data_IF_785075231507
#
_entry.id   IF_785075231507
#
_cell.length_a   1.000
_cell.length_b   1.000
_cell.length_c   1.000
_cell.angle_alpha   90.00
_cell.angle_beta   90.00
_cell.angle_gamma   90.00
#
_symmetry.space_group_name_H-M   'P 1'
#
loop_
_entity.id
_entity.type
_entity.pdbx_description
1 polymer ?
#
# COMPACT_ATOMS: atom_id res chain seq x y z
N UNK A 1 -7.88 10.55 10.02
CA UNK A 1 -7.92 11.07 8.73
C UNK A 1 -8.13 10.37 7.66
N UNK A 2 -8.38 11.17 6.46
CA UNK A 2 -8.58 10.55 4.93
C UNK A 2 -7.92 10.77 4.42
N UNK A 3 -7.71 10.54 3.13
CA UNK A 3 -6.85 11.29 2.26
C UNK A 3 -7.75 10.95 0.82
N UNK A 4 -7.26 11.70 0.04
CA UNK A 4 -8.14 11.84 -1.25
C UNK A 4 -7.08 10.70 -2.40
N UNK A 5 -7.71 10.07 -2.96
CA UNK A 5 -7.35 8.73 -3.27
C UNK A 5 -6.86 9.45 -5.06
N UNK A 6 -5.74 8.84 -5.02
CA UNK A 6 -4.70 9.65 -5.98
C UNK A 6 -4.76 7.79 -7.49
N UNK A 7 -5.48 7.93 -7.69
CA UNK A 7 -5.81 7.12 -8.73
C UNK A 7 -6.42 7.20 -9.77
N UNK A 8 -6.12 6.09 -11.01
CA UNK A 8 -7.13 6.78 -12.04
C UNK A 8 -8.24 7.05 -12.19
N UNK A 9 -9.07 5.85 -11.71
CA UNK A 9 -10.23 5.60 -11.98
C UNK A 9 -11.23 7.30 -10.87
N UNK A 10 -10.08 7.71 -10.08
CA UNK A 10 -10.21 8.85 -9.09
C UNK A 10 -10.63 10.44 -9.12
N UNK A 11 -10.08 10.22 -11.26
CA UNK A 11 -9.26 11.23 -11.45
C UNK A 11 -8.07 11.70 -11.62
N UNK A 12 -7.33 10.61 -11.25
CA UNK A 12 -5.85 11.41 -10.53
C UNK A 12 -5.20 10.32 -12.05
N UNK A 13 -4.99 10.61 -13.33
CA UNK A 13 -4.77 10.19 -14.27
C UNK A 13 -3.15 9.68 -14.37
N UNK A 14 -2.00 11.06 -13.47
CA UNK A 14 -1.09 10.73 -13.61
C UNK A 14 -0.29 8.96 -12.50
N UNK A 15 -1.53 8.74 -11.87
CA UNK A 15 -1.01 7.11 -11.22
C UNK A 15 -1.04 6.20 -12.39
N UNK A 16 0.14 5.85 -12.87
CA UNK A 16 -0.18 4.79 -13.92
C UNK A 16 0.29 4.02 -13.25
N UNK A 17 1.12 3.70 -12.13
CA UNK A 17 1.73 2.43 -11.56
C UNK A 17 1.01 1.25 -11.37
N UNK A 18 1.70 0.27 -11.80
CA UNK A 18 0.89 -1.38 -12.35
C UNK A 18 1.36 -2.25 -10.97
N UNK A 19 -0.01 -2.59 -10.50
CA UNK A 19 0.26 -3.62 -9.51
C UNK A 19 0.95 -4.74 -10.09
N UNK A 20 2.71 -4.82 -9.85
CA UNK A 20 3.36 -5.30 -9.83
C UNK A 20 4.03 -6.14 -8.62
N UNK A 21 4.30 -7.67 -8.69
CA UNK A 21 4.95 -8.02 -7.22
C UNK A 21 6.08 -6.98 -6.65
N UNK A 22 5.95 -6.55 -5.50
CA UNK A 22 6.94 -5.43 -4.39
C UNK A 22 6.54 -4.08 -4.84
N UNK A 23 5.53 -3.83 -5.45
CA UNK A 23 4.98 -2.43 -5.40
C UNK A 23 3.64 -2.15 -4.29
N UNK A 24 3.31 -0.97 -3.50
CA UNK A 24 3.12 -0.76 -2.52
C UNK A 24 2.06 0.41 -2.55
N UNK A 25 0.89 -0.09 -2.30
CA UNK A 25 -0.24 0.84 -2.19
C UNK A 25 -1.08 0.94 -1.08
N UNK A 26 -1.61 2.01 -1.17
CA UNK A 26 -2.68 2.48 -0.10
C UNK A 26 -4.18 1.72 -0.33
N UNK A 27 -4.41 1.17 1.24
CA UNK A 27 -5.57 0.42 1.22
C UNK A 27 -6.74 0.82 1.58
N UNK A 28 -7.53 0.94 1.07
CA UNK A 28 -9.29 1.47 1.69
C UNK A 28 -10.26 0.87 1.58
N UNK A 29 -11.72 1.89 2.00
CA UNK A 29 -12.75 0.95 1.94
C UNK A 29 -13.01 1.17 0.47
N UNK A 30 -14.02 0.83 0.28
CA UNK A 30 -15.01 0.91 -0.95
C UNK A 30 -15.08 2.29 -1.67
N UNK A 31 -15.67 3.25 -0.82
CA UNK A 31 -15.29 4.52 -0.85
C UNK A 31 -13.25 5.35 -1.46
N UNK A 32 -14.04 5.96 -2.73
CA UNK A 32 -12.70 6.02 -3.26
C UNK A 32 -11.12 6.95 -2.35
N UNK A 33 -11.98 8.33 -1.36
CA UNK A 33 -11.52 8.85 -0.63
C UNK A 33 -11.43 8.51 0.97
N UNK A 34 -11.14 7.60 0.91
CA UNK A 34 -11.46 6.86 1.99
C UNK A 34 -9.98 5.65 2.90
N UNK A 35 -8.98 6.09 2.03
CA UNK A 35 -7.43 5.84 2.31
C UNK A 35 -6.97 6.50 3.67
N UNK A 36 -6.30 5.85 4.93
CA UNK A 36 -6.31 6.80 6.18
C UNK A 36 -4.83 6.19 6.38
N UNK A 37 -4.63 5.33 7.06
CA UNK A 37 -3.03 4.88 7.13
C UNK A 37 -2.33 3.56 6.98
N UNK A 38 -3.97 2.63 6.55
CA UNK A 38 -2.90 0.98 6.01
C UNK A 38 -2.80 1.33 4.79
N UNK A 39 -1.60 0.25 4.38
CA UNK A 39 -0.95 0.28 3.02
C UNK A 39 -0.57 -1.36 2.93
N UNK A 40 -0.53 -1.77 1.39
CA UNK A 40 -0.16 -3.52 1.78
C UNK A 40 0.84 -3.39 0.75
N UNK A 41 1.72 -4.50 0.54
CA UNK A 41 2.87 -4.62 -0.40
C UNK A 41 2.19 -5.96 -1.31
N UNK A 42 2.68 -5.61 -2.30
CA UNK A 42 2.46 -6.98 -4.04
C UNK A 42 3.12 -8.07 -3.63
N UNK A 43 2.65 -8.89 -3.30
CA UNK A 43 3.46 -10.09 -3.43
C UNK A 43 3.82 -11.35 -4.62
N UNK A 44 2.36 -11.06 -5.49
CA UNK A 44 2.01 -10.55 -6.50
C UNK A 44 1.74 -9.97 -7.27
N UNK A 45 1.51 -10.38 -8.77
CA UNK A 45 1.08 -9.13 -9.52
C UNK A 45 -0.46 -9.55 -9.92
N UNK A 46 -1.11 -8.38 -9.71
CA UNK A 46 -2.78 -8.09 -9.69
C UNK A 46 -3.11 -7.21 -10.15
N UNK A 47 -3.29 -7.40 -11.62
CA UNK A 47 -3.50 -6.27 -12.67
C UNK A 47 -5.16 -5.57 -12.97
N UNK A 48 -6.03 -6.25 -11.99
CA UNK A 48 -7.31 -5.78 -11.29
C UNK A 48 -7.52 -4.17 -10.49
N UNK A 49 -6.38 -4.35 -9.62
CA UNK A 49 -6.34 -3.27 -8.72
C UNK A 49 -5.32 -2.27 -9.70
N UNK A 50 -4.96 -2.37 -10.82
CA UNK A 50 -4.45 -1.01 -11.24
C UNK A 50 -5.53 -0.05 -12.10
N UNK A 51 -5.27 1.10 -11.80
CA UNK A 51 -6.11 2.24 -11.99
C UNK A 51 -7.27 2.21 -10.73
N UNK A 52 -7.34 1.71 -9.73
CA UNK A 52 -8.53 1.51 -8.16
C UNK A 52 -7.28 1.52 -7.51
N UNK A 53 -6.89 1.72 -6.98
CA UNK A 53 -6.10 1.84 -6.11
C UNK A 53 -4.38 2.55 -6.60
N UNK A 54 -4.31 3.29 -5.30
CA UNK A 54 -3.04 4.13 -5.08
C UNK A 54 -1.77 3.86 -4.88
N UNK A 55 -0.99 3.02 -5.87
CA UNK A 55 -0.01 2.62 -5.68
C UNK A 55 1.09 4.19 -5.55
N UNK A 56 2.00 3.74 -4.49
CA UNK A 56 3.09 4.70 -4.67
C UNK A 56 4.57 4.79 -4.41
N UNK A 57 4.91 3.07 -4.13
CA UNK A 57 6.12 3.08 -4.43
C UNK A 57 6.51 1.76 -4.36
N UNK A 58 7.70 1.14 -4.68
CA UNK A 58 8.14 -0.48 -4.09
C UNK A 58 9.11 -0.70 -3.50
N UNK A 59 9.38 -2.10 -2.99
CA UNK A 59 9.98 -2.84 -2.24
C UNK A 59 11.27 -2.96 -3.28
N UNK A 60 12.53 -2.32 -2.77
CA UNK A 60 13.79 -2.71 -3.48
C UNK A 60 14.83 -3.30 -2.80
N UNK A 61 14.22 -3.95 -1.76
CA UNK A 61 15.51 -5.05 -0.34
C UNK A 61 14.04 -5.54 0.37
N UNK A 62 14.11 -6.94 0.51
CA UNK A 62 13.44 -7.74 1.70
C UNK A 62 12.18 -8.52 0.95
N UNK A 63 11.83 -8.10 -0.33
CA UNK A 63 10.99 -9.30 -0.66
C UNK A 63 11.00 -11.06 0.00
N UNK A 64 12.05 -11.86 0.09
CA UNK A 64 11.88 -12.72 0.98
C UNK A 64 11.16 -12.96 2.00
N UNK A 65 11.55 -11.39 3.04
CA UNK A 65 10.40 -11.36 4.01
C UNK A 65 8.95 -11.52 4.08
N UNK A 66 8.68 -10.11 3.03
CA UNK A 66 7.42 -10.49 2.43
C UNK A 66 6.51 -11.81 2.12
N UNK A 67 7.39 -12.86 1.36
CA UNK A 67 6.91 -14.06 1.08
C UNK A 67 6.71 -14.52 2.08
N UNK A 68 7.55 -14.24 3.16
CA UNK A 68 7.83 -15.03 4.70
C UNK A 68 5.86 -14.92 5.59
N UNK A 69 6.19 -13.71 5.22
CA UNK A 69 4.56 -12.94 6.11
C UNK A 69 3.50 -13.34 5.36
N UNK A 70 3.51 -13.84 4.15
CA UNK A 70 2.47 -13.76 3.07
C UNK A 70 1.94 -15.57 3.18
N UNK A 71 3.11 -16.45 3.71
CA UNK A 71 3.30 -17.48 3.82
C UNK A 71 2.59 -17.94 5.67
N UNK A 72 2.40 -16.90 6.38
CA UNK A 72 2.22 -16.94 7.52
C UNK A 72 0.87 -18.03 8.10
N UNK A 73 0.48 -18.87 8.62
CA UNK A 73 -0.65 -19.30 9.07
C UNK A 73 -2.08 -18.09 9.86
N UNK A 74 -2.91 -18.25 9.00
CA UNK A 74 -3.92 -17.43 9.40
C UNK A 74 -4.94 -18.14 10.34
N UNK A 75 -5.98 -17.56 10.62
CA UNK A 75 -7.42 -17.53 10.47
C UNK A 75 -8.64 -17.32 9.54
N UNK A 76 -9.60 -17.85 9.56
CA UNK A 76 -10.86 -17.87 8.62
C UNK A 76 -11.46 -16.71 8.36
N UNK A 77 -10.54 -15.25 8.90
CA UNK A 77 -10.33 -13.79 8.42
C UNK A 77 -9.21 -13.49 7.43
N UNK A 78 -8.44 -14.44 7.08
CA UNK A 78 -7.21 -14.43 6.94
C UNK A 78 -6.34 -13.34 7.52
N UNK A 79 -6.36 -13.20 8.89
CA UNK A 79 -6.03 -12.91 10.26
C UNK A 79 -4.37 -13.42 10.22
N UNK A 80 -3.33 -13.26 10.56
CA UNK A 80 -2.13 -14.25 11.25
C UNK A 80 -2.51 -14.70 12.23
N UNK A 81 -2.20 -15.92 12.71
CA UNK A 81 -2.63 -16.63 14.04
C UNK A 81 -1.28 -15.81 15.04
N UNK A 82 0.24 -15.63 14.40
CA UNK A 82 0.96 -14.62 14.95
C UNK A 82 0.84 -13.31 15.12
N UNK A 83 0.91 -12.29 15.62
CA UNK A 83 1.17 -11.14 15.91
C UNK A 83 2.39 -10.95 14.63
N UNK A 84 1.78 -10.41 13.59
CA UNK A 84 3.29 -9.61 12.54
C UNK A 84 3.63 -7.96 12.93
N UNK A 85 4.84 -7.81 13.71
CA UNK A 85 4.60 -6.67 14.37
C UNK A 85 5.54 -5.54 13.67
N UNK A 86 5.96 -4.65 13.00
CA UNK A 86 6.46 -3.64 12.61
C UNK A 86 7.28 -3.14 13.42
N UNK A 87 8.76 -3.17 13.82
CA UNK A 87 8.94 -3.06 15.16
C UNK A 87 9.17 -1.44 15.34
N UNK A 88 9.60 -1.15 13.81
CA UNK A 88 10.20 0.20 13.79
C UNK A 88 9.61 0.45 12.05
N UNK A 89 9.91 1.94 11.37
CA UNK A 89 9.71 2.15 10.44
C UNK A 89 10.15 4.05 10.54
N UNK A 90 10.64 3.75 9.28
CA UNK A 90 11.36 5.75 9.24
C UNK A 90 11.21 5.41 7.78
N UNK A 91 11.04 7.08 7.68
CA UNK A 91 11.27 7.91 6.14
C UNK A 91 12.24 8.71 6.09
N UNK A 92 13.07 8.40 4.74
CA UNK A 92 14.63 9.14 4.36
C UNK A 92 13.65 10.16 3.44
N UNK A 93 13.61 11.66 4.14
CA UNK A 93 13.33 12.43 3.00
C UNK A 93 14.68 13.31 1.98
N UNK A 94 15.52 12.52 2.39
CA UNK A 94 17.09 13.05 1.81
C UNK A 94 16.99 14.96 2.09
N UNK A 95 16.44 15.65 2.83
CA UNK A 95 16.55 17.16 3.51
C UNK A 95 15.07 17.84 2.63
N UNK A 96 14.10 16.80 2.17
CA UNK A 96 13.24 17.61 1.37
C UNK A 96 11.93 17.56 2.43
N UNK A 97 11.20 18.64 2.88
CA UNK A 97 10.15 19.04 3.37
C UNK A 97 9.08 18.56 2.55
N UNK A 98 7.89 18.23 2.87
CA UNK A 98 6.85 17.08 2.14
C UNK A 98 5.75 18.37 2.74
N UNK A 99 4.58 18.80 2.49
CA UNK A 99 3.27 19.31 2.87
C UNK A 99 2.84 18.59 3.65
N UNK A 100 1.57 18.94 4.26
CA UNK A 100 0.65 18.15 5.11
C UNK A 100 0.02 17.46 3.80
N UNK A 101 -0.58 16.34 3.81
CA UNK A 101 -1.30 16.07 2.60
C UNK A 101 -2.52 16.16 2.41
N UNK A 102 -3.60 16.17 1.54
CA UNK A 102 -4.97 16.93 1.37
C UNK A 102 -5.82 16.06 1.69
N UNK A 103 -6.30 16.27 2.77
CA UNK A 103 -7.59 15.35 3.89
C UNK A 103 -8.81 15.33 2.77
N UNK A 104 -9.22 14.19 2.76
CA UNK A 104 -10.68 14.12 1.96
C UNK A 104 -12.09 14.64 2.71
#
# INVERSE_FOLDING_TARGET
YTIRGEFRSNGFAQNDIKHLRGVLSMARSMMPNSAGSQFFVMHQNAAHLDGQYAAFGKVIEGMDVVDEIAATATDMRDRPLAPQVMESVRAETFGVEYPEPKRA
#
